data_IF_645417824134
#
_entry.id   IF_645417824134
#
_cell.length_a   1.000
_cell.length_b   1.000
_cell.length_c   1.000
_cell.angle_alpha   90.00
_cell.angle_beta   90.00
_cell.angle_gamma   90.00
#
_symmetry.space_group_name_H-M   'P 1'
#
loop_
_entity.id
_entity.type
_entity.pdbx_description
1 polymer ?
#
# COMPACT_ATOMS: atom_id res chain seq x y z
N UNK A 1 12.17 -10.24 4.41
CA UNK A 1 12.65 -11.77 3.94
C UNK A 1 12.40 -12.17 2.27
N UNK A 2 14.04 -12.99 2.23
CA UNK A 2 14.28 -13.10 0.98
C UNK A 2 14.22 -14.72 1.41
N UNK A 3 13.38 -15.58 0.30
CA UNK A 3 13.60 -17.09 0.48
C UNK A 3 14.91 -17.37 0.87
N UNK A 4 15.85 -16.78 -0.16
CA UNK A 4 17.58 -17.47 -0.14
C UNK A 4 18.08 -17.33 0.99
N UNK A 5 17.20 -16.59 1.67
CA UNK A 5 18.24 -16.53 3.06
C UNK A 5 17.90 -17.77 4.43
N UNK A 6 16.84 -18.63 3.90
CA UNK A 6 16.19 -19.30 4.98
C UNK A 6 16.32 -20.94 3.71
N UNK A 7 16.74 -21.55 3.62
CA UNK A 7 17.17 -23.12 3.32
C UNK A 7 15.76 -24.20 3.89
N UNK A 8 15.18 -24.80 2.77
CA UNK A 8 14.13 -25.11 3.10
C UNK A 8 14.23 -27.01 4.22
N UNK A 9 15.74 -26.85 4.34
CA UNK A 9 16.20 -27.62 5.40
C UNK A 9 16.29 -27.44 6.50
N UNK A 10 16.82 -26.40 6.81
CA UNK A 10 16.28 -25.50 7.52
C UNK A 10 15.14 -25.19 8.24
N UNK A 11 14.15 -25.05 7.91
CA UNK A 11 12.68 -24.72 8.25
C UNK A 11 12.34 -26.36 8.67
N UNK A 12 12.31 -27.17 8.09
CA UNK A 12 12.32 -28.48 8.49
C UNK A 12 12.66 -29.02 9.64
N UNK A 13 14.00 -28.62 9.72
CA UNK A 13 14.78 -29.06 11.15
C UNK A 13 13.92 -28.30 12.40
N UNK A 14 13.85 -26.76 11.94
CA UNK A 14 13.52 -26.16 13.18
C UNK A 14 12.08 -26.41 13.20
N UNK A 15 11.01 -27.32 12.84
CA UNK A 15 9.54 -27.90 12.44
C UNK A 15 10.00 -29.51 13.19
N UNK A 16 11.02 -29.87 12.96
CA UNK A 16 11.12 -31.57 13.01
C UNK A 16 11.58 -31.03 14.98
N UNK A 17 12.43 -30.31 15.32
CA UNK A 17 12.69 -30.14 16.57
C UNK A 17 11.76 -29.28 17.46
N UNK A 18 9.74 -29.65 16.93
CA UNK A 18 9.30 -28.66 17.97
C UNK A 18 9.01 -27.33 18.05
N UNK A 19 10.21 -26.68 17.12
CA UNK A 19 9.86 -25.19 16.77
C UNK A 19 8.72 -24.32 15.88
N UNK A 20 7.48 -23.61 16.51
CA UNK A 20 6.52 -23.45 15.93
C UNK A 20 7.09 -22.55 14.64
N UNK A 21 6.73 -22.65 13.46
CA UNK A 21 7.23 -21.93 12.41
C UNK A 21 6.32 -20.93 11.41
N UNK A 22 6.26 -19.57 11.23
CA UNK A 22 5.47 -19.11 10.40
C UNK A 22 6.07 -18.19 9.35
N UNK A 23 5.46 -18.04 8.21
CA UNK A 23 5.93 -17.48 7.08
C UNK A 23 4.87 -16.43 7.16
N UNK A 24 4.98 -14.54 6.66
CA UNK A 24 4.39 -13.74 6.58
C UNK A 24 5.30 -12.92 5.26
N UNK A 25 4.06 -12.88 4.08
CA UNK A 25 4.21 -12.59 2.87
C UNK A 25 3.47 -11.30 2.26
N UNK A 26 4.33 -10.30 2.03
CA UNK A 26 3.28 -9.05 1.30
C UNK A 26 3.45 -9.14 0.11
N UNK A 27 4.04 -9.94 -0.96
CA UNK A 27 3.99 -9.91 -2.03
C UNK A 27 2.97 -10.80 -2.69
N UNK A 28 2.38 -10.75 -4.04
CA UNK A 28 1.73 -11.78 -5.07
C UNK A 28 2.89 -13.01 -5.34
N UNK A 29 3.01 -14.28 -4.34
CA UNK A 29 4.19 -15.26 -5.50
C UNK A 29 3.82 -15.42 -6.33
N UNK A 30 2.40 -15.59 -6.74
CA UNK A 30 1.42 -17.06 -7.39
C UNK A 30 0.83 -15.85 -8.44
N UNK A 31 1.07 -14.36 -8.75
CA UNK A 31 0.26 -13.39 -9.75
C UNK A 31 0.58 -14.09 -10.98
N UNK A 32 -0.02 -13.70 -12.02
CA UNK A 32 0.12 -13.87 -13.56
C UNK A 32 1.24 -13.56 -13.70
N UNK A 33 1.59 -14.42 -14.52
CA UNK A 33 3.28 -13.32 -15.22
C UNK A 33 2.80 -12.77 -16.38
N UNK A 34 1.59 -12.45 -16.66
CA UNK A 34 1.06 -11.58 -18.05
C UNK A 34 1.15 -9.90 -17.80
N UNK A 35 1.57 -9.99 -16.24
CA UNK A 35 2.06 -7.92 -16.29
C UNK A 35 3.40 -7.91 -16.96
N UNK A 36 4.17 -8.43 -17.58
CA UNK A 36 5.38 -8.44 -18.28
C UNK A 36 6.34 -8.23 -18.10
N UNK A 37 6.70 -7.56 -16.86
CA UNK A 37 7.83 -7.26 -15.99
C UNK A 37 8.57 -7.72 -14.97
N UNK A 38 8.39 -8.77 -14.24
CA UNK A 38 8.63 -9.37 -13.22
C UNK A 38 10.31 -9.54 -13.47
N UNK A 39 11.05 -8.68 -12.55
CA UNK A 39 12.64 -8.78 -12.74
C UNK A 39 12.67 -10.85 -12.50
N UNK A 40 13.67 -11.47 -13.37
CA UNK A 40 14.02 -12.57 -13.52
C UNK A 40 14.01 -13.46 -11.98
N UNK A 41 14.70 -12.51 -11.48
CA UNK A 41 15.26 -13.17 -10.32
C UNK A 41 13.67 -13.82 -9.37
N UNK A 42 12.81 -12.67 -9.46
CA UNK A 42 11.31 -13.26 -8.43
C UNK A 42 10.85 -14.36 -9.20
N UNK A 43 11.40 -15.01 -10.39
CA UNK A 43 10.59 -16.40 -10.76
C UNK A 43 11.44 -17.45 -9.77
N UNK A 44 12.51 -17.37 -9.51
CA UNK A 44 13.66 -17.86 -8.90
C UNK A 44 13.51 -17.79 -7.52
N UNK A 45 13.03 -16.53 -6.85
CA UNK A 45 12.52 -16.64 -5.62
C UNK A 45 11.45 -16.86 -5.02
N UNK A 46 10.01 -16.87 -6.25
CA UNK A 46 9.00 -17.33 -5.74
C UNK A 46 9.03 -18.85 -5.73
N UNK A 47 9.39 -19.45 -6.82
CA UNK A 47 9.75 -21.03 -6.81
C UNK A 47 10.63 -21.31 -5.26
N UNK A 48 11.18 -20.60 -4.68
CA UNK A 48 11.81 -21.06 -3.55
C UNK A 48 10.86 -21.02 -2.32
N UNK A 49 9.95 -19.89 -2.62
CA UNK A 49 9.14 -19.60 -1.56
C UNK A 49 8.14 -20.60 -1.45
N UNK A 50 7.33 -21.06 -2.94
CA UNK A 50 6.50 -21.86 -2.72
C UNK A 50 6.51 -23.50 -2.17
N UNK A 51 7.63 -23.67 -2.68
CA UNK A 51 8.61 -25.17 -2.22
C UNK A 51 8.61 -24.92 -0.48
N UNK A 52 8.50 -23.86 0.35
CA UNK A 52 8.94 -24.14 1.72
C UNK A 52 7.61 -23.62 2.10
N UNK A 53 6.08 -23.59 1.68
CA UNK A 53 4.96 -23.30 2.44
C UNK A 53 4.53 -24.46 3.09
N UNK A 54 4.60 -25.65 2.51
CA UNK A 54 4.23 -27.12 3.53
C UNK A 54 5.24 -27.09 4.59
N UNK A 55 6.09 -26.48 4.79
CA UNK A 55 7.22 -27.03 5.84
C UNK A 55 6.66 -25.99 7.02
N UNK A 56 6.57 -25.03 6.86
CA UNK A 56 5.78 -23.74 7.65
C UNK A 56 4.63 -24.37 8.46
N UNK A 57 4.64 -24.56 9.80
CA UNK A 57 3.35 -24.99 10.81
C UNK A 57 2.04 -23.52 10.32
N UNK A 58 2.70 -22.36 9.92
CA UNK A 58 1.35 -21.55 9.88
C UNK A 58 2.05 -20.47 8.50
N UNK A 59 1.09 -20.31 7.62
CA UNK A 59 1.42 -18.84 6.28
C UNK A 59 0.26 -17.83 6.59
N UNK A 60 0.98 -16.93 6.64
CA UNK A 60 0.27 -15.30 6.65
C UNK A 60 0.21 -14.79 5.35
N UNK A 61 -0.68 -14.53 4.44
CA UNK A 61 -0.82 -13.76 3.64
C UNK A 61 -1.15 -12.33 3.72
N UNK A 62 -1.29 -11.28 2.77
CA UNK A 62 -1.46 -10.16 2.49
C UNK A 62 -2.84 -9.75 1.79
N UNK A 63 -3.21 -10.68 0.77
CA UNK A 63 -4.30 -10.83 0.05
C UNK A 63 -4.85 -12.36 0.43
N UNK A 64 -6.64 -12.09 0.53
CA UNK A 64 -7.09 -13.56 0.56
C UNK A 64 -6.94 -14.58 -0.57
N UNK A 65 -6.77 -14.15 -2.18
CA UNK A 65 -6.06 -15.47 -2.66
C UNK A 65 -5.18 -15.71 -3.14
N UNK A 66 -4.06 -15.54 -1.89
CA UNK A 66 -2.89 -16.28 -1.96
C UNK A 66 -3.22 -16.99 -0.88
N UNK A 67 -4.10 -17.48 -0.08
CA UNK A 67 -4.15 -18.08 1.15
C UNK A 67 -4.67 -19.35 0.35
N UNK A 68 -5.99 -19.48 -0.77
CA UNK A 68 -6.50 -20.54 -1.53
C UNK A 68 -4.97 -21.03 -2.33
N UNK A 69 -4.49 -20.52 -2.93
CA UNK A 69 -3.53 -20.99 -4.18
C UNK A 69 -2.52 -21.73 -3.07
N UNK A 70 -2.21 -21.20 -1.86
CA UNK A 70 -0.64 -21.69 -0.51
C UNK A 70 -0.99 -23.05 -0.27
N UNK A 71 -2.82 -22.79 -0.21
CA UNK A 71 -3.27 -24.47 -0.02
C UNK A 71 -3.28 -25.45 -0.78
N UNK A 72 -3.41 -24.72 -2.47
CA UNK A 72 -3.07 -26.06 -3.28
C UNK A 72 -1.83 -26.16 -3.75
N UNK A 73 -0.61 -25.17 -2.93
CA UNK A 73 1.04 -25.87 -2.98
C UNK A 73 1.15 -26.54 -1.62
N UNK A 74 0.30 -27.05 -1.06
CA UNK A 74 0.76 -27.88 0.07
C UNK A 74 0.44 -26.81 1.17
N UNK A 75 0.58 -25.64 1.74
CA UNK A 75 0.74 -25.44 2.75
C UNK A 75 -0.41 -25.34 3.68
N UNK A 76 -0.15 -25.79 5.21
CA UNK A 76 -0.87 -26.17 6.08
C UNK A 76 -2.07 -25.76 6.90
N UNK A 77 -1.82 -24.71 7.12
CA UNK A 77 -2.69 -23.36 7.68
C UNK A 77 -2.22 -22.37 7.18
N UNK A 78 -3.23 -21.66 6.51
CA UNK A 78 -3.31 -20.39 5.86
C UNK A 78 -3.89 -18.98 6.29
N UNK A 79 -3.92 -18.11 6.30
CA UNK A 79 -4.28 -16.78 6.78
C UNK A 79 -4.47 -15.56 6.50
N UNK A 80 -5.23 -14.56 6.33
CA UNK A 80 -4.81 -13.04 6.12
C UNK A 80 -4.33 -12.83 7.13
N UNK A 81 -3.45 -12.14 7.00
CA UNK A 81 -2.86 -10.76 7.98
C UNK A 81 -2.91 -9.65 7.38
N UNK A 82 -3.92 -8.50 7.54
CA UNK A 82 -4.22 -7.55 6.75
C UNK A 82 -2.62 -6.64 7.33
N UNK A 83 -2.48 -5.75 6.49
CA UNK A 83 -1.28 -4.40 6.57
C UNK A 83 -1.67 -3.77 7.84
N UNK A 84 -0.52 -2.82 8.20
CA UNK A 84 -0.63 -2.06 9.38
C UNK A 84 -0.01 -0.80 9.00
N UNK A 85 -0.63 0.39 10.14
CA UNK A 85 0.62 1.58 10.53
C UNK A 85 1.35 1.24 11.80
N UNK A 86 2.51 1.97 11.39
CA UNK A 86 3.27 2.35 13.11
C UNK A 86 2.97 3.83 13.68
N UNK A 87 2.68 3.54 14.56
CA UNK A 87 1.80 4.57 15.43
C UNK A 87 3.16 5.69 15.35
N UNK A 88 4.44 5.37 15.61
CA UNK A 88 5.36 6.26 15.95
C UNK A 88 6.22 6.33 14.78
N UNK A 89 5.59 6.19 13.48
CA UNK A 89 5.54 7.03 12.12
C UNK A 89 4.55 7.70 10.90
N UNK A 90 3.36 6.47 11.23
CA UNK A 90 2.35 7.13 10.79
C UNK A 90 1.06 7.80 11.38
N UNK A 91 1.60 9.14 11.83
CA UNK A 91 0.89 9.66 12.65
C UNK A 91 0.37 10.88 11.73
N UNK A 92 -0.21 11.88 12.32
CA UNK A 92 -0.69 13.37 12.21
C UNK A 92 0.85 14.52 12.79
N UNK A 93 1.59 14.83 11.42
CA UNK A 93 2.45 16.16 11.60
C UNK A 93 2.55 17.72 11.27
N UNK A 94 2.76 17.85 12.23
CA UNK A 94 2.75 19.36 12.34
C UNK A 94 3.90 19.93 11.48
N UNK A 95 3.48 20.37 10.21
CA UNK A 95 4.62 21.38 9.19
C UNK A 95 5.35 22.28 9.67
N UNK A 96 6.35 22.70 9.59
CA UNK A 96 6.97 23.94 9.53
C UNK A 96 6.62 24.87 8.56
N UNK A 97 7.35 26.29 8.82
CA UNK A 97 6.67 27.01 7.48
C UNK A 97 7.17 26.64 6.25
N UNK A 98 8.57 26.37 6.69
CA UNK A 98 10.09 25.59 5.26
C UNK A 98 9.02 24.47 4.77
N UNK A 99 8.73 23.96 5.53
CA UNK A 99 8.55 22.02 5.54
C UNK A 99 6.80 22.50 4.30
N UNK A 100 6.06 23.48 4.95
CA UNK A 100 5.38 23.66 4.19
C UNK A 100 5.25 23.92 2.83
N UNK A 101 6.23 24.94 2.61
CA UNK A 101 6.83 25.14 1.39
C UNK A 101 6.73 24.26 0.14
N UNK A 102 7.93 23.59 0.70
CA UNK A 102 8.33 21.94 0.40
C UNK A 102 7.26 21.18 0.30
N UNK A 103 6.32 20.45 1.51
CA UNK A 103 5.13 19.44 0.98
C UNK A 103 4.09 19.89 0.78
N UNK A 104 3.43 21.37 0.63
CA UNK A 104 2.02 21.53 0.27
C UNK A 104 1.98 21.36 -1.30
N UNK A 105 0.60 20.95 -1.24
CA UNK A 105 -0.13 20.47 -2.49
C UNK A 105 -1.61 20.01 -2.64
N UNK A 106 -2.31 20.21 -3.30
CA UNK A 106 -3.76 19.86 -3.66
C UNK A 106 -4.02 18.13 -3.32
N UNK A 107 -2.94 17.37 -4.17
CA UNK A 107 -3.05 15.81 -4.35
C UNK A 107 -1.62 15.17 -4.88
N UNK A 108 -1.16 14.35 -3.43
CA UNK A 108 0.16 13.62 -3.56
C UNK A 108 -0.03 12.03 -3.91
N UNK A 109 0.97 11.89 -4.23
CA UNK A 109 1.16 10.56 -4.52
C UNK A 109 2.55 9.99 -3.80
N UNK A 110 2.73 9.08 -3.40
CA UNK A 110 3.86 8.94 -2.40
C UNK A 110 3.78 6.84 -2.62
N UNK A 111 5.09 7.12 -4.17
CA UNK A 111 5.24 5.38 -4.45
C UNK A 111 5.95 5.21 -5.63
N UNK A 112 6.32 3.97 -5.86
CA UNK A 112 6.79 4.06 -7.07
C UNK A 112 5.92 3.92 -8.39
N UNK A 113 6.43 4.16 -9.61
CA UNK A 113 5.98 4.03 -10.98
C UNK A 113 5.79 2.10 -11.11
N UNK A 114 4.28 1.82 -11.79
CA UNK A 114 4.31 0.68 -12.14
C UNK A 114 3.88 0.71 -13.47
N UNK A 115 3.94 -0.24 -14.51
CA UNK A 115 3.10 -0.06 -15.62
C UNK A 115 2.00 -0.57 -15.92
N UNK A 116 0.65 0.25 -14.70
CA UNK A 116 -0.03 -0.28 -14.69
C UNK A 116 -1.40 0.94 -14.67
N UNK A 117 -1.13 2.11 -15.87
CA UNK A 117 -1.89 2.97 -16.16
C UNK A 117 -1.96 3.70 -15.19
N UNK A 118 -1.38 4.17 -14.19
CA UNK A 118 -1.28 4.99 -12.83
C UNK A 118 -0.67 6.46 -13.48
N UNK A 119 -0.02 6.47 -14.44
CA UNK A 119 0.96 7.26 -15.13
C UNK A 119 -0.63 9.05 -16.31
N UNK A 120 -1.47 7.91 -16.57
CA UNK A 120 -2.76 8.47 -17.32
C UNK A 120 -3.73 8.91 -15.90
N UNK A 121 -4.12 8.86 -14.81
CA UNK A 121 -4.69 9.03 -13.37
C UNK A 121 -4.21 10.01 -13.20
N UNK A 122 -2.38 10.27 -13.07
CA UNK A 122 -1.73 11.22 -12.78
C UNK A 122 -2.00 12.73 -14.07
N UNK A 123 -1.90 12.24 -15.17
CA UNK A 123 -2.16 13.36 -16.09
C UNK A 123 -3.34 13.74 -16.33
N UNK A 124 -4.46 13.15 -16.18
CA UNK A 124 -5.71 13.37 -15.73
C UNK A 124 -6.11 14.57 -14.47
N UNK A 125 -6.03 14.69 -13.53
CA UNK A 125 -5.31 15.58 -12.80
C UNK A 125 -4.78 16.77 -12.94
N UNK A 126 -3.65 16.49 -13.67
CA UNK A 126 -2.77 17.86 -14.15
C UNK A 126 -3.79 18.42 -15.12
N UNK A 127 -3.90 17.63 -15.89
CA UNK A 127 -4.56 18.04 -17.56
C UNK A 127 -5.98 19.27 -16.70
N UNK A 128 -6.79 18.38 -15.48
CA UNK A 128 -7.54 19.74 -15.01
C UNK A 128 -7.77 20.61 -13.87
N UNK A 129 -5.69 20.66 -14.32
CA UNK A 129 -5.06 22.03 -12.98
C UNK A 129 -5.16 21.90 -11.93
N UNK A 130 -5.47 20.59 -11.53
CA UNK A 130 -5.16 20.17 -10.46
C UNK A 130 -3.13 20.39 -9.78
N UNK A 131 -3.16 20.66 -8.83
CA UNK A 131 -1.32 20.98 -8.15
C UNK A 131 -0.95 19.34 -7.69
N UNK A 132 0.00 18.50 -8.52
CA UNK A 132 -0.35 16.95 -8.04
C UNK A 132 1.28 17.13 -7.27
N UNK A 133 1.83 16.68 -6.44
CA UNK A 133 3.48 16.46 -6.13
C UNK A 133 3.37 14.38 -6.09
N UNK A 134 4.65 14.22 -7.19
CA UNK A 134 4.93 12.55 -6.83
C UNK A 134 6.41 12.63 -5.92
N UNK A 135 6.32 11.53 -5.41
CA UNK A 135 7.32 11.10 -4.52
C UNK A 135 7.78 9.89 -4.50
N UNK A 136 9.07 9.50 -5.13
CA UNK A 136 9.06 7.79 -6.14
C UNK A 136 10.31 7.67 -6.86
N UNK A 137 11.08 8.98 -6.68
CA UNK A 137 12.21 8.83 -7.34
C UNK A 137 12.28 8.22 -8.53
N UNK A 138 13.65 8.01 -9.10
CA UNK A 138 13.54 7.38 -10.75
C UNK A 138 12.89 6.29 -11.34
N UNK A 139 12.10 5.95 -10.62
CA UNK A 139 10.55 5.50 -11.19
C UNK A 139 10.15 6.42 -12.03
N UNK A 140 9.93 7.23 -11.38
CA UNK A 140 8.99 8.54 -12.56
C UNK A 140 10.04 9.12 -13.48
N UNK A 141 10.55 8.70 -14.36
CA UNK A 141 11.21 9.12 -15.41
C UNK A 141 10.75 9.45 -16.27
N UNK A 142 11.68 10.76 -17.34
CA UNK A 142 10.74 11.28 -18.14
C UNK A 142 10.22 10.31 -19.36
N UNK A 143 10.57 9.31 -19.85
CA UNK A 143 10.16 8.16 -20.39
C UNK A 143 8.97 7.88 -20.05
N UNK A 144 8.26 7.62 -18.87
CA UNK A 144 6.86 7.50 -18.49
C UNK A 144 6.40 8.68 -18.22
N UNK A 145 6.55 9.85 -17.58
CA UNK A 145 5.76 10.67 -17.35
C UNK A 145 5.47 11.77 -18.82
N UNK A 146 6.33 11.41 -19.84
CA UNK A 146 6.78 12.64 -21.06
C UNK A 146 6.89 13.89 -20.89
N UNK A 147 6.12 14.78 -21.11
CA UNK A 147 5.57 16.34 -21.29
C UNK A 147 4.97 16.71 -19.82
N UNK A 148 4.79 16.02 -18.96
CA UNK A 148 4.56 15.81 -17.65
C UNK A 148 5.89 15.99 -16.61
N UNK A 149 7.06 15.31 -16.91
CA UNK A 149 8.28 15.25 -15.99
C UNK A 149 8.77 16.46 -15.58
N UNK A 150 8.92 17.86 -16.73
CA UNK A 150 8.87 18.91 -15.76
C UNK A 150 8.70 19.58 -15.21
N UNK A 151 6.85 19.53 -15.20
CA UNK A 151 6.02 20.20 -14.48
C UNK A 151 6.25 19.46 -13.18
N UNK A 152 6.10 18.39 -12.97
CA UNK A 152 6.29 17.54 -11.45
C UNK A 152 7.60 17.34 -11.21
N UNK A 153 9.04 17.65 -11.85
CA UNK A 153 10.12 17.70 -10.85
C UNK A 153 10.13 18.99 -10.41
N UNK A 154 11.11 18.26 -9.29
CA UNK A 154 11.68 17.45 -8.98
C UNK A 154 11.16 16.13 -8.52
N UNK A 155 11.46 15.25 -8.72
CA UNK A 155 10.93 13.80 -8.46
C UNK A 155 11.89 12.66 -7.41
N UNK A 156 11.80 13.09 -5.98
CA UNK A 156 12.64 12.56 -5.46
C UNK A 156 12.02 11.69 -4.54
N UNK A 157 12.67 9.98 -3.98
CA UNK A 157 12.00 9.39 -2.88
C UNK A 157 11.44 10.18 -1.54
N UNK A 158 10.75 9.60 -1.01
CA UNK A 158 10.45 9.92 0.30
C UNK A 158 10.58 9.08 1.27
N UNK A 159 11.75 9.36 1.59
CA UNK A 159 12.75 8.59 2.95
C UNK A 159 13.27 8.97 4.25
N UNK A 160 12.59 8.13 5.45
CA UNK A 160 12.50 8.62 6.64
C UNK A 160 11.54 9.39 6.69
N UNK A 161 11.48 10.49 7.33
CA UNK A 161 10.04 11.52 8.09
C UNK A 161 9.55 12.17 6.62
N UNK A 162 10.38 12.01 5.51
CA UNK A 162 9.89 12.73 4.48
C UNK A 162 8.36 11.94 4.09
N UNK A 163 8.35 10.89 4.37
CA UNK A 163 6.74 10.21 3.81
C UNK A 163 5.92 10.71 4.54
N UNK A 164 6.32 10.54 6.07
CA UNK A 164 4.72 11.42 6.88
C UNK A 164 4.82 12.63 6.66
N UNK A 165 5.33 13.86 6.64
CA UNK A 165 5.74 14.75 5.83
C UNK A 165 5.23 15.02 4.38
N UNK A 166 5.62 14.40 3.73
CA UNK A 166 4.51 14.60 2.40
C UNK A 166 3.28 14.14 2.39
N UNK A 167 2.44 13.60 3.07
CA UNK A 167 1.35 12.73 3.18
C UNK A 167 0.78 13.99 3.84
N UNK A 168 1.41 14.51 5.17
CA UNK A 168 0.32 15.76 5.72
C UNK A 168 0.40 16.86 4.77
N UNK A 169 1.68 17.17 4.12
CA UNK A 169 1.29 18.64 3.21
C UNK A 169 0.50 18.13 2.61
N UNK A 170 0.13 17.39 2.00
CA UNK A 170 -1.39 17.51 0.76
C UNK A 170 -2.68 17.35 1.29
N UNK A 171 -3.48 17.97 0.49
CA UNK A 171 -5.10 17.91 0.88
C UNK A 171 -5.57 16.91 0.75
N UNK A 172 -5.04 16.14 -0.42
CA UNK A 172 -5.37 14.42 -0.40
C UNK A 172 -4.36 13.59 -1.05
N UNK A 173 -4.42 12.19 -0.36
CA UNK A 173 -3.31 11.55 -0.93
C UNK A 173 -3.86 10.36 -1.35
N UNK A 174 -3.70 10.31 -2.44
CA UNK A 174 -3.85 9.47 -3.62
C UNK A 174 -3.00 8.09 -3.08
N UNK A 175 -4.09 6.99 -3.49
CA UNK A 175 -3.51 5.28 -3.27
C UNK A 175 -4.19 4.68 -4.58
N UNK A 176 -2.55 4.46 -5.42
CA UNK A 176 -2.92 2.75 -6.41
C UNK A 176 -2.51 1.95 -6.25
N UNK A 177 -3.44 1.02 -5.96
CA UNK A 177 -2.67 -0.64 -6.04
C UNK A 177 -2.39 -1.04 -6.96
N UNK A 178 -1.20 -1.63 -6.79
CA UNK A 178 -0.55 -2.72 -7.75
C UNK A 178 -1.13 -3.43 -8.45
N UNK A 179 -1.00 -3.60 -9.74
CA UNK A 179 -1.67 -4.92 -10.58
C UNK A 179 -0.94 -5.73 -11.04
N UNK A 180 0.01 -5.37 -10.56
CA UNK A 180 1.48 -6.76 -10.31
C UNK A 180 0.99 -8.21 -8.99
N UNK A 181 0.60 -7.42 -8.23
CA UNK A 181 0.26 -8.67 -6.55
C UNK A 181 -0.69 -8.55 -7.09
N UNK A 182 -1.99 -8.17 -7.75
CA UNK A 182 -3.12 -8.32 -7.85
C UNK A 182 -3.83 -7.74 -6.44
N UNK A 183 -3.42 -6.66 -5.76
CA UNK A 183 -3.78 -5.65 -4.58
C UNK A 183 -5.47 -5.49 -4.60
N UNK A 184 -5.91 -5.31 -3.52
CA UNK A 184 -7.23 -5.33 -3.40
C UNK A 184 -6.79 -4.19 -1.92
N UNK A 185 -6.24 -4.32 -1.55
CA UNK A 185 -5.67 -2.78 -0.53
C UNK A 185 -4.47 -2.86 -0.12
N UNK A 186 -3.75 -1.96 -0.03
CA UNK A 186 -2.18 -2.13 0.23
C UNK A 186 -1.92 -1.58 2.00
N UNK A 187 -0.47 -1.03 2.09
CA UNK A 187 -0.12 -0.45 3.44
C UNK A 187 -0.72 0.68 3.73
N UNK A 188 -0.59 1.96 2.42
CA UNK A 188 -0.73 3.03 1.97
C UNK A 188 -2.08 3.05 2.77
N UNK A 189 -2.98 2.37 2.42
CA UNK A 189 -4.86 2.47 3.19
C UNK A 189 -4.95 2.50 4.56
N UNK A 190 -3.76 2.20 5.23
CA UNK A 190 -4.16 2.50 6.47
C UNK A 190 -2.74 3.44 7.08
N UNK A 191 -1.58 3.52 6.39
CA UNK A 191 -0.41 4.50 6.78
C UNK A 191 -1.32 6.48 6.44
N UNK A 192 -2.36 5.66 5.42
CA UNK A 192 -2.84 7.94 5.31
C UNK A 192 -3.67 7.98 6.03
N UNK A 193 -4.66 7.30 6.28
CA UNK A 193 -5.50 7.29 7.60
C UNK A 193 -5.11 7.91 8.99
N UNK A 194 -4.10 6.74 9.39
CA UNK A 194 -3.27 7.19 10.68
C UNK A 194 -2.83 8.45 10.53
N UNK A 195 -2.27 9.23 9.50
CA UNK A 195 -1.57 10.41 9.38
C UNK A 195 -2.69 11.67 9.19
N UNK A 196 -4.01 10.98 9.27
CA UNK A 196 -4.74 12.49 9.46
C UNK A 196 -5.16 12.95 8.35
N UNK A 197 -5.13 12.00 7.17
CA UNK A 197 -5.36 12.53 6.09
C UNK A 197 -6.32 11.80 5.08
N UNK A 198 -7.23 12.78 4.21
CA UNK A 198 -8.27 11.75 3.45
C UNK A 198 -7.33 10.67 1.87
N UNK A 199 -7.76 9.52 2.25
CA UNK A 199 -7.57 8.68 1.15
C UNK A 199 -8.20 8.91 -0.07
N UNK A 200 -7.83 9.11 -1.18
CA UNK A 200 -8.48 8.72 -2.51
C UNK A 200 -7.49 7.68 -3.30
N UNK A 201 -8.44 6.52 -3.14
CA UNK A 201 -7.80 5.14 -3.40
C UNK A 201 -8.79 4.92 -4.73
N UNK A 202 -7.87 3.94 -5.82
CA UNK A 202 -8.74 2.41 -6.48
C UNK A 202 -9.59 1.73 -5.95
N UNK A 203 -11.35 2.49 -6.28
CA UNK A 203 -12.27 1.44 -5.56
C UNK A 203 -12.26 -0.32 -5.65
N UNK A 204 -12.02 -1.19 -4.67
CA UNK A 204 -12.44 -2.27 -4.77
C UNK A 204 -13.26 -2.93 -3.58
N UNK A 205 -14.02 -4.38 -3.76
CA UNK A 205 -14.77 -4.79 -2.36
C UNK A 205 -14.50 -4.53 -1.31
N UNK A 206 -12.97 -4.93 -1.17
CA UNK A 206 -12.47 -4.76 0.12
C UNK A 206 -11.94 -3.72 0.64
N UNK A 207 -11.66 -2.91 -0.06
CA UNK A 207 -11.55 -1.30 0.64
C UNK A 207 -13.22 -0.68 0.72
N UNK A 208 -13.87 -1.17 0.38
CA UNK A 208 -15.45 -0.92 1.23
C UNK A 208 -15.99 -1.66 2.04
N UNK A 209 -14.81 -2.62 2.45
CA UNK A 209 -15.63 -3.37 3.49
C UNK A 209 -14.59 -2.60 4.54
N UNK A 210 -13.51 -2.26 4.58
CA UNK A 210 -12.89 -1.29 5.38
C UNK A 210 -13.10 -0.01 5.29
N UNK A 211 -13.52 0.14 4.86
CA UNK A 211 -14.06 2.06 4.95
C UNK A 211 -14.83 2.26 3.92
N UNK A 212 -16.27 3.16 4.50
CA UNK A 212 -17.24 3.28 4.24
C UNK A 212 -16.83 4.98 3.30
N UNK A 213 -17.25 4.70 2.34
CA UNK A 213 -17.43 5.60 1.16
C UNK A 213 -17.77 6.71 0.99
N UNK A 214 -17.04 8.12 1.09
CA UNK A 214 -17.16 9.23 1.17
C UNK A 214 -17.58 9.45 2.60
N UNK A 215 -17.62 8.89 3.70
CA UNK A 215 -17.61 8.77 5.05
C UNK A 215 -16.29 8.86 5.80
N UNK A 216 -15.40 8.22 5.00
CA UNK A 216 -14.30 7.49 5.95
C UNK A 216 -12.92 7.12 4.76
N UNK A 217 -13.49 7.03 3.42
CA UNK A 217 -12.18 7.15 2.40
C UNK A 217 -12.99 7.43 1.57
N UNK A 218 -12.42 8.24 0.25
CA UNK A 218 -12.76 8.13 -1.09
C UNK A 218 -12.34 7.22 -1.69
N UNK A 219 -13.17 6.54 -3.30
CA UNK A 219 -12.50 5.72 -4.08
C UNK A 219 -13.31 6.38 -5.38
N UNK A 220 -12.38 5.87 -6.35
CA UNK A 220 -12.48 5.95 -7.56
C UNK A 220 -12.43 4.42 -8.34
N UNK A 221 -13.15 4.33 -9.62
CA UNK A 221 -13.10 3.48 -10.68
C UNK A 221 -12.16 3.85 -12.12
N UNK A 222 -12.03 5.27 -12.35
CA UNK A 222 -11.90 5.66 -13.51
C UNK A 222 -10.95 7.45 -13.31
N UNK A 223 -10.45 7.13 -14.41
CA UNK A 223 -9.27 8.61 -14.20
C UNK A 223 -10.25 9.89 -14.15
N UNK A 224 -11.55 10.30 -14.62
CA UNK A 224 -12.77 11.06 -14.73
C UNK A 224 -13.00 11.37 -13.33
N UNK A 225 -13.61 9.78 -12.79
CA UNK A 225 -13.96 9.65 -11.19
C UNK A 225 -12.52 10.31 -10.34
N UNK A 226 -11.71 9.68 -10.66
CA UNK A 226 -10.67 10.80 -9.51
C UNK A 226 -10.48 12.08 -9.65
N UNK A 227 -10.93 12.62 -10.92
CA UNK A 227 -10.55 14.02 -11.00
C UNK A 227 -11.99 15.02 -10.55
N UNK A 228 -13.04 14.16 -10.69
CA UNK A 228 -14.03 14.88 -10.04
C UNK A 228 -13.82 14.49 -8.31
N UNK A 229 -13.92 13.50 -8.07
CA UNK A 229 -13.82 13.57 -6.46
C UNK A 229 -12.57 13.77 -6.17
N UNK A 230 -11.28 14.57 -6.35
CA UNK A 230 -10.44 15.13 -6.15
C UNK A 230 -11.07 16.45 -6.02
N UNK A 231 -11.45 16.91 -7.31
CA UNK A 231 -12.08 18.54 -7.22
C UNK A 231 -13.24 18.67 -6.20
N UNK A 232 -13.77 17.64 -5.72
CA UNK A 232 -15.08 17.90 -5.00
C UNK A 232 -14.12 18.39 -3.29
N UNK A 233 -13.69 17.13 -3.22
CA UNK A 233 -12.65 17.33 -1.98
C UNK A 233 -11.61 18.38 -1.14
N UNK A 234 -11.31 19.38 -2.88
CA UNK A 234 -10.46 20.48 -2.91
C UNK A 234 -11.33 21.45 -2.99
N UNK A 235 -12.53 21.85 -2.86
CA UNK A 235 -13.71 22.70 -2.94
C UNK A 235 -14.34 22.33 -1.46
N UNK A 236 -14.77 21.56 -1.12
CA UNK A 236 -15.18 21.43 0.24
C UNK A 236 -14.40 20.99 1.39
N UNK A 237 -13.25 21.81 1.63
CA UNK A 237 -12.35 21.62 2.86
C UNK A 237 -13.27 20.95 4.23
N UNK A 238 -14.26 20.93 4.66
CA UNK A 238 -14.76 20.98 5.83
C UNK A 238 -14.89 19.13 5.69
N UNK A 239 -15.72 19.13 4.65
CA UNK A 239 -16.30 17.64 4.37
C UNK A 239 -14.95 16.75 4.39
N UNK A 240 -14.00 17.11 3.46
CA UNK A 240 -12.51 16.58 3.63
C UNK A 240 -12.46 16.42 5.05
N UNK A 241 -11.88 17.72 6.12
CA UNK A 241 -11.65 17.14 6.99
C UNK A 241 -12.03 16.14 7.88
N UNK A 242 -13.60 16.07 7.86
CA UNK A 242 -14.55 15.42 8.35
C UNK A 242 -14.16 13.98 8.09
N UNK A 243 -13.85 13.94 6.49
CA UNK A 243 -13.52 12.41 6.10
C UNK A 243 -12.27 11.58 6.77
N UNK A 244 -11.24 12.78 6.53
CA UNK A 244 -10.10 12.07 7.32
C UNK A 244 -9.49 12.10 8.30
N UNK A 245 -10.80 12.80 9.55
CA UNK A 245 -10.52 12.48 10.39
C UNK A 245 -12.02 11.28 11.17
N UNK A 246 -12.85 10.67 10.32
CA UNK A 246 -13.62 9.53 10.41
C UNK A 246 -12.08 8.30 10.29
N UNK A 247 -11.47 8.42 8.68
CA UNK A 247 -10.47 7.96 8.41
C UNK A 247 -9.42 7.36 9.92
N UNK A 248 -9.20 8.25 10.39
CA UNK A 248 -8.14 8.10 11.55
C UNK A 248 -8.81 7.35 12.43
N UNK A 249 -10.07 7.70 13.14
CA UNK A 249 -10.95 6.97 13.89
C UNK A 249 -11.32 5.31 13.52
N UNK A 250 -11.77 5.23 12.32
CA UNK A 250 -11.67 3.80 11.89
C UNK A 250 -10.88 2.99 11.87
N UNK A 251 -9.21 3.65 11.31
CA UNK A 251 -8.16 2.82 11.28
C UNK A 251 -7.41 2.25 12.99
N UNK A 252 -7.89 2.96 13.44
CA UNK A 252 -7.69 2.93 15.11
C UNK A 252 -8.64 2.36 16.23
N UNK A 253 -9.63 1.96 15.68
CA UNK A 253 -10.97 1.48 16.22
C UNK A 253 -11.11 -0.19 15.86
N UNK A 254 -10.81 -0.47 14.41
CA UNK A 254 -10.27 -1.66 13.99
C UNK A 254 -9.12 -2.22 13.91
N UNK A 255 -8.38 -1.73 15.29
CA UNK A 255 -6.85 -1.97 15.48
C UNK A 255 -5.84 -2.16 14.13
N UNK A 256 -5.73 -1.49 13.39
CA UNK A 256 -4.79 -1.75 12.33
C UNK A 256 -3.40 -1.02 12.41
N UNK A 257 -3.35 -0.97 13.86
CA UNK A 257 -1.95 -0.62 14.31
C UNK A 257 -1.16 -2.03 14.04
N UNK A 258 0.41 -1.68 13.92
CA UNK A 258 1.54 -2.79 14.16
C UNK A 258 1.33 -3.91 15.47
N UNK A 259 0.88 -3.00 16.50
CA UNK A 259 0.87 -3.51 18.09
C UNK A 259 -0.57 -4.55 17.83
N UNK A 260 -1.58 -4.04 17.59
CA UNK A 260 -2.61 -5.07 17.34
C UNK A 260 -2.42 -6.15 16.24
N UNK A 261 -2.01 -5.89 15.09
CA UNK A 261 -1.76 -6.90 14.39
C UNK A 261 -0.80 -8.05 14.77
N UNK A 262 0.23 -7.52 15.31
CA UNK A 262 1.26 -8.58 16.37
C UNK A 262 0.77 -9.59 17.07
N UNK A 263 -0.53 -9.20 18.27
CA UNK A 263 -1.20 -9.41 18.88
C UNK A 263 -2.31 -10.29 17.96
N UNK A 264 -2.87 -10.18 17.07
CA UNK A 264 -3.71 -10.54 16.30
C UNK A 264 -3.08 -12.41 15.68
N UNK A 265 -1.81 -11.63 15.48
CA UNK A 265 -0.65 -12.71 14.59
C UNK A 265 -0.72 -13.88 15.65
N UNK A 266 -0.04 -13.53 16.97
CA UNK A 266 0.51 -14.15 18.30
C UNK A 266 -1.00 -15.20 18.68
N UNK A 267 -2.38 -14.41 19.06
CA UNK A 267 -3.36 -15.48 18.93
C UNK A 267 -4.26 -16.45 18.28
N UNK A 268 -3.56 -16.25 17.00
CA UNK A 268 -3.47 -17.40 15.52
C UNK A 268 -2.66 -18.36 15.97
N UNK A 269 -1.69 -18.56 16.29
CA UNK A 269 -0.22 -19.54 16.70
C UNK A 269 -0.36 -19.94 17.93
N UNK A 270 -0.81 -19.73 18.78
CA UNK A 270 -1.62 -20.16 20.32
C UNK A 270 -2.67 -20.79 20.18
#
# INVERSE_FOLDING_TARGET
WRPTHVLPKTISKLTSMGVLTASYNNDDPFGPKAHGNVPWHHHFLWHWYIKCLPLFNYNFFFRKINCAEAKAHGARHTEVLLPYFMPWKDHPVQLTTAEQQRYETEVVFVGHHEPDGREGSIRALVSAGIRVKLWGGHYWSRAVLGDLYDSLSPIVPAEGDDYGKALCGAKICLCFLSKLNRDTYTRRCFEIPACGKVMLAERTDDLMQLFKEDEEACFFSSPEELVRKAQWLINNPDIRESIAQAGLRRVWADRHDVTSRARKFLQKIS
#
